data_IF_883977067626
#
_entry.id   IF_883977067626
#
_cell.length_a   1.000
_cell.length_b   1.000
_cell.length_c   1.000
_cell.angle_alpha   90.00
_cell.angle_beta   90.00
_cell.angle_gamma   90.00
#
_symmetry.space_group_name_H-M   'P 1'
#
loop_
_entity.id
_entity.type
_entity.pdbx_description
1 polymer ?
#
# COMPACT_ATOMS: atom_id res chain seq x y z
N UNK A 1 -46.94 29.52 -43.61
CA UNK A 1 -46.44 29.76 -42.94
C UNK A 1 -46.63 28.69 -41.96
N UNK A 2 -47.51 28.03 -41.92
CA UNK A 2 -48.20 26.80 -41.01
C UNK A 2 -47.05 25.74 -41.41
N UNK A 3 -46.69 25.24 -42.54
CA UNK A 3 -46.11 24.27 -42.52
C UNK A 3 -44.46 24.28 -42.50
N UNK A 4 -44.15 25.67 -42.54
CA UNK A 4 -42.63 25.44 -42.44
C UNK A 4 -42.35 25.36 -40.96
N UNK A 5 -43.25 25.99 -39.88
CA UNK A 5 -42.87 25.92 -38.59
C UNK A 5 -42.86 24.67 -38.33
N UNK A 6 -44.09 23.74 -38.54
CA UNK A 6 -44.22 22.56 -38.03
C UNK A 6 -42.71 21.44 -38.55
N UNK A 7 -42.11 22.05 -39.65
CA UNK A 7 -41.16 21.71 -40.06
C UNK A 7 -39.50 21.84 -38.84
N UNK A 8 -40.04 23.17 -38.90
CA UNK A 8 -38.84 23.52 -37.84
C UNK A 8 -39.05 22.73 -36.41
N UNK A 9 -40.40 22.76 -36.12
CA UNK A 9 -40.59 22.38 -34.46
C UNK A 9 -40.13 20.76 -34.80
N UNK A 10 -40.33 20.05 -35.66
CA UNK A 10 -40.50 18.68 -36.01
C UNK A 10 -38.83 18.24 -35.59
N UNK A 11 -37.83 19.13 -36.46
CA UNK A 11 -35.93 19.10 -36.47
C UNK A 11 -35.71 19.52 -34.78
N UNK A 12 -36.37 20.55 -34.54
CA UNK A 12 -35.91 20.47 -33.39
C UNK A 12 -36.14 19.33 -32.00
N UNK A 13 -37.27 18.93 -32.57
CA UNK A 13 -37.50 17.34 -31.62
C UNK A 13 -36.72 16.41 -31.69
N UNK A 14 -36.51 16.34 -33.05
CA UNK A 14 -35.16 15.31 -33.85
C UNK A 14 -33.76 15.85 -33.14
N UNK A 15 -33.29 17.20 -33.29
CA UNK A 15 -32.30 17.58 -32.02
C UNK A 15 -32.05 17.04 -31.32
N UNK A 16 -33.45 17.64 -30.33
CA UNK A 16 -33.31 17.18 -29.31
C UNK A 16 -33.28 15.92 -28.77
N UNK A 17 -33.74 14.82 -29.27
CA UNK A 17 -33.79 13.66 -29.13
C UNK A 17 -32.51 12.80 -29.60
N UNK A 18 -31.49 13.53 -30.39
CA UNK A 18 -30.52 13.31 -30.89
C UNK A 18 -29.23 13.75 -29.84
N UNK A 19 -29.87 14.87 -29.03
CA UNK A 19 -28.84 15.00 -27.91
C UNK A 19 -29.00 14.36 -26.94
N UNK A 20 -30.13 13.19 -26.83
CA UNK A 20 -30.68 12.51 -25.33
C UNK A 20 -30.33 11.12 -25.15
N UNK A 21 -29.81 10.54 -26.73
CA UNK A 21 -29.20 10.15 -26.46
C UNK A 21 -27.47 9.50 -25.99
N UNK A 22 -28.27 10.15 -24.54
CA UNK A 22 -27.01 9.80 -23.42
C UNK A 22 -26.32 8.83 -23.92
N UNK A 23 -24.54 8.90 -24.20
CA UNK A 23 -23.25 8.49 -24.73
C UNK A 23 -23.58 7.38 -23.48
N UNK A 24 -24.27 5.79 -24.00
CA UNK A 24 -23.76 4.69 -22.78
C UNK A 24 -22.29 4.67 -22.36
N UNK A 25 -21.80 5.75 -20.86
CA UNK A 25 -21.22 4.83 -20.93
C UNK A 25 -20.36 3.54 -20.82
N UNK A 26 -18.89 3.51 -21.86
CA UNK A 26 -18.17 2.71 -21.48
C UNK A 26 -18.03 1.72 -20.92
N UNK A 27 -17.87 0.34 -21.01
CA UNK A 27 -17.85 -0.61 -20.50
C UNK A 27 -16.48 -1.03 -19.86
N UNK A 28 -15.78 -0.64 -18.82
CA UNK A 28 -14.69 -0.64 -18.58
C UNK A 28 -14.17 -2.51 -17.81
N UNK A 29 -13.36 -2.81 -18.19
CA UNK A 29 -12.79 -4.48 -17.36
C UNK A 29 -11.58 -4.02 -17.35
N UNK A 30 -11.40 -4.94 -16.01
CA UNK A 30 -9.93 -4.87 -15.43
C UNK A 30 -9.84 -6.16 -14.94
N UNK A 31 -8.17 -6.48 -14.87
CA UNK A 31 -7.69 -7.74 -13.86
C UNK A 31 -6.82 -6.71 -13.06
N UNK A 32 -7.48 -7.39 -11.57
CA UNK A 32 -6.24 -7.00 -10.67
C UNK A 32 -5.53 -8.79 -10.02
N UNK A 33 -3.94 -8.46 -10.12
CA UNK A 33 -3.40 -9.50 -9.67
C UNK A 33 -2.39 -9.54 -8.46
N UNK A 34 -2.66 -10.45 -7.72
CA UNK A 34 -2.33 -10.09 -5.84
C UNK A 34 -0.72 -10.94 -5.71
N UNK A 35 -0.36 -10.67 -5.50
CA UNK A 35 1.38 -10.90 -5.22
C UNK A 35 1.27 -12.16 -4.04
N UNK A 36 0.30 -12.16 -3.24
CA UNK A 36 0.10 -13.30 -2.25
C UNK A 36 -1.31 -13.03 -1.73
N UNK A 37 -1.76 -13.72 -0.75
CA UNK A 37 -3.11 -13.47 0.00
C UNK A 37 -3.62 -12.50 0.46
N UNK A 38 -4.66 -12.16 -0.34
CA UNK A 38 -5.53 -11.04 0.28
C UNK A 38 -6.06 -10.49 1.85
N UNK A 39 -5.87 -11.85 2.34
CA UNK A 39 -6.23 -11.99 4.14
C UNK A 39 -4.60 -11.40 4.66
N UNK A 40 -3.84 -10.89 4.02
CA UNK A 40 -2.78 -10.51 4.88
C UNK A 40 -2.42 -10.00 5.68
N UNK A 41 -3.67 -8.76 6.02
CA UNK A 41 -3.68 -7.96 7.34
C UNK A 41 -2.62 -6.99 6.81
N UNK A 42 -2.54 -6.52 5.58
CA UNK A 42 -1.20 -5.47 5.30
C UNK A 42 -1.47 -4.98 3.70
N UNK A 43 -0.42 -5.45 2.92
CA UNK A 43 -0.18 -5.13 1.53
C UNK A 43 -1.19 -5.16 0.66
N UNK A 44 -1.63 -6.74 0.80
CA UNK A 44 -2.65 -6.94 -0.94
C UNK A 44 -4.39 -6.95 0.31
N UNK A 45 -4.29 -6.79 1.40
CA UNK A 45 -5.35 -6.27 1.70
C UNK A 45 -5.70 -4.93 1.35
N UNK A 46 -4.65 -3.90 1.50
CA UNK A 46 -5.22 -2.52 0.99
C UNK A 46 -5.18 -2.24 -0.35
N UNK A 47 -4.65 -2.91 -1.41
CA UNK A 47 -5.18 -3.07 -2.43
C UNK A 47 -6.66 -3.37 -3.25
N UNK A 48 -7.53 -4.41 -2.41
CA UNK A 48 -8.13 -5.28 -2.37
C UNK A 48 -9.42 -4.15 -2.14
N UNK A 49 -9.27 -3.41 -0.76
CA UNK A 49 -10.21 -2.15 -0.49
C UNK A 49 -10.19 -1.14 -1.44
N UNK A 50 -9.33 -0.54 -2.19
CA UNK A 50 -9.03 0.43 -3.12
C UNK A 50 -10.14 -0.22 -4.20
N UNK A 51 -9.55 -1.41 -5.20
CA UNK A 51 -10.32 -2.16 -5.85
C UNK A 51 -11.65 -2.32 -5.31
N UNK A 52 -12.29 -2.45 -4.42
CA UNK A 52 -13.62 -2.59 -3.76
C UNK A 52 -14.21 -1.12 -4.05
N UNK A 53 -13.64 -0.12 -3.71
CA UNK A 53 -14.10 1.07 -3.54
C UNK A 53 -14.30 1.35 -5.04
N UNK A 54 -13.39 1.76 -5.92
CA UNK A 54 -13.60 1.73 -7.26
C UNK A 54 -14.94 0.55 -8.05
N UNK A 55 -14.87 -0.21 -7.95
CA UNK A 55 -16.10 -0.98 -8.29
C UNK A 55 -17.58 -0.13 -7.82
N UNK A 56 -17.62 -0.19 -6.18
CA UNK A 56 -18.51 0.55 -5.73
C UNK A 56 -19.01 1.94 -6.71
N UNK A 57 -17.69 2.75 -6.55
CA UNK A 57 -17.95 4.17 -7.02
C UNK A 57 -18.41 4.10 -8.98
N UNK A 58 -17.77 3.76 -9.41
CA UNK A 58 -18.04 3.21 -10.76
C UNK A 58 -18.49 2.62 -11.82
N UNK A 59 -19.78 1.84 -10.48
CA UNK A 59 -20.83 1.09 -11.02
C UNK A 59 -21.66 1.59 -11.82
N UNK A 60 -22.53 0.99 -12.82
CA UNK A 60 -22.38 -0.45 -13.18
C UNK A 60 -21.48 -0.67 -14.48
N UNK A 61 -20.70 0.65 -14.74
CA UNK A 61 -19.57 0.53 -15.99
C UNK A 61 -18.13 -0.36 -15.48
N UNK A 62 -18.40 -0.53 -14.64
CA UNK A 62 -17.07 -0.91 -13.70
C UNK A 62 -16.66 -2.36 -13.64
N UNK A 63 -16.22 -3.75 -14.43
CA UNK A 63 -15.98 -4.93 -13.83
C UNK A 63 -14.59 -5.31 -13.90
N UNK A 64 -14.25 -6.24 -12.77
CA UNK A 64 -13.22 -6.15 -12.38
C UNK A 64 -12.62 -7.86 -11.73
N UNK A 65 -12.12 -8.47 -12.44
CA UNK A 65 -11.71 -9.77 -11.41
C UNK A 65 -10.50 -9.46 -11.02
N UNK A 66 -10.20 -11.01 -10.63
CA UNK A 66 -9.06 -10.79 -9.22
C UNK A 66 -8.70 -12.24 -9.91
N UNK A 67 -6.88 -12.07 -9.67
CA UNK A 67 -6.49 -13.35 -9.49
C UNK A 67 -5.26 -13.21 -8.41
N UNK A 68 -5.00 -14.42 -7.49
CA UNK A 68 -4.18 -14.05 -6.14
C UNK A 68 -2.94 -15.61 -6.85
N UNK A 69 -1.97 -15.10 -6.57
CA UNK A 69 -0.82 -16.11 -6.79
C UNK A 69 -0.89 -16.97 -5.84
N UNK A 70 -0.89 -18.21 -5.93
CA UNK A 70 -1.21 -18.93 -4.70
C UNK A 70 0.06 -19.97 -4.44
N UNK A 71 1.12 -19.48 -5.22
CA UNK A 71 3.19 -20.19 -5.38
C UNK A 71 3.86 -18.89 -5.66
N UNK A 72 3.98 -18.44 -4.65
CA UNK A 72 5.48 -17.50 -4.54
C UNK A 72 6.24 -18.07 -5.27
N UNK A 73 6.64 -17.23 -6.91
CA UNK A 73 7.53 -17.21 -7.26
C UNK A 73 7.34 -17.77 -8.87
N UNK A 74 5.88 -18.36 -9.21
CA UNK A 74 5.94 -19.26 -10.50
C UNK A 74 4.81 -18.52 -11.19
N UNK A 75 4.80 -17.17 -11.69
CA UNK A 75 3.62 -16.64 -12.19
C UNK A 75 4.01 -16.51 -13.46
N UNK A 76 4.02 -17.26 -14.84
CA UNK A 76 3.91 -17.17 -16.36
C UNK A 76 3.16 -15.93 -16.81
N UNK A 77 4.07 -15.18 -17.43
CA UNK A 77 3.66 -14.27 -18.23
C UNK A 77 2.60 -14.63 -19.64
N UNK A 78 2.49 -16.19 -19.53
CA UNK A 78 1.79 -16.28 -20.67
C UNK A 78 0.11 -16.62 -19.94
N UNK A 79 0.22 -16.92 -18.48
CA UNK A 79 -1.42 -16.58 -18.03
C UNK A 79 -2.08 -15.55 -17.70
N UNK A 80 -1.02 -14.48 -17.68
CA UNK A 80 -1.56 -13.12 -17.70
C UNK A 80 -1.83 -12.54 -18.77
N UNK A 81 -1.17 -12.73 -19.90
CA UNK A 81 -1.72 -12.57 -20.90
C UNK A 81 -3.27 -13.26 -21.48
N UNK A 82 -3.24 -14.42 -21.17
CA UNK A 82 -4.48 -15.30 -21.56
C UNK A 82 -5.56 -14.43 -20.61
N UNK A 83 -5.66 -13.84 -19.47
CA UNK A 83 -6.26 -13.83 -18.75
C UNK A 83 -6.80 -11.65 -19.19
N UNK A 84 -5.62 -11.44 -19.20
CA UNK A 84 -5.62 -9.45 -19.80
C UNK A 84 -6.36 -9.52 -21.16
N UNK A 85 -6.10 -10.88 -22.56
CA UNK A 85 -6.10 -10.26 -23.30
C UNK A 85 -7.95 -9.11 -23.78
N UNK A 86 -8.52 -9.30 -23.17
CA UNK A 86 -10.16 -8.27 -23.36
C UNK A 86 -9.98 -7.25 -21.85
N UNK A 87 -9.53 -7.17 -21.34
CA UNK A 87 -8.98 -6.05 -20.40
C UNK A 87 -8.83 -5.00 -20.80
N UNK A 88 -8.99 -3.88 -20.66
CA UNK A 88 -8.79 -2.46 -20.32
C UNK A 88 -7.44 -2.20 -19.61
N UNK A 89 -7.54 -2.83 -18.39
CA UNK A 89 -6.13 -2.68 -17.43
C UNK A 89 -5.91 -4.05 -16.47
N UNK A 90 -4.62 -4.02 -16.10
CA UNK A 90 -4.34 -4.97 -15.81
C UNK A 90 -3.38 -4.48 -14.81
N UNK A 91 -3.73 -4.36 -13.06
CA UNK A 91 -2.98 -4.39 -12.11
C UNK A 91 -2.09 -5.48 -11.16
N UNK A 92 -0.38 -5.27 -11.55
CA UNK A 92 0.09 -6.28 -10.01
C UNK A 92 0.18 -5.50 -9.43
N UNK A 93 -0.17 -6.52 -8.29
CA UNK A 93 -0.05 -5.92 -6.78
C UNK A 93 1.32 -6.23 -5.93
N UNK A 94 2.47 -5.41 -6.21
CA UNK A 94 4.41 -6.40 -5.81
C UNK A 94 4.91 -6.10 -7.01
N UNK A 95 6.18 -6.05 -6.74
CA UNK A 95 7.34 -5.62 -7.50
C UNK A 95 7.39 -6.80 -8.35
N UNK A 96 6.84 -7.91 -7.70
CA UNK A 96 7.10 -9.06 -8.74
C UNK A 96 6.31 -9.31 -10.45
N UNK A 97 5.19 -8.59 -10.50
CA UNK A 97 4.97 -8.39 -11.51
C UNK A 97 5.96 -7.51 -13.01
N UNK A 98 6.34 -6.74 -12.32
CA UNK A 98 7.14 -5.93 -13.07
C UNK A 98 7.63 -6.60 -14.06
N UNK A 99 8.93 -7.39 -14.34
CA UNK A 99 9.66 -7.83 -15.12
C UNK A 99 8.56 -8.50 -16.36
N UNK A 100 7.41 -8.67 -15.58
CA UNK A 100 6.03 -9.87 -16.22
C UNK A 100 5.78 -8.57 -17.17
N UNK A 101 5.02 -7.93 -16.39
CA UNK A 101 4.36 -6.43 -17.37
C UNK A 101 5.49 -5.82 -18.10
N UNK A 102 6.55 -5.62 -17.87
CA UNK A 102 7.49 -5.43 -19.07
C UNK A 102 7.36 -6.13 -20.50
N UNK A 103 7.56 -7.33 -20.25
CA UNK A 103 7.78 -8.33 -21.14
C UNK A 103 5.88 -8.40 -22.05
N UNK A 104 4.95 -8.19 -21.61
CA UNK A 104 3.65 -8.21 -22.24
C UNK A 104 3.25 -7.13 -22.33
N UNK A 105 3.14 -6.21 -21.83
CA UNK A 105 2.27 -4.69 -21.98
C UNK A 105 2.73 -3.87 -23.75
N UNK A 106 3.91 -4.34 -24.05
CA UNK A 106 3.88 -3.95 -25.63
C UNK A 106 3.78 -4.80 -26.74
N UNK A 107 3.53 -6.00 -26.12
CA UNK A 107 2.16 -7.23 -27.36
C UNK A 107 0.75 -6.55 -27.01
N UNK A 108 0.32 -5.65 -25.80
CA UNK A 108 -0.86 -5.48 -26.00
C UNK A 108 -1.07 -3.43 -25.61
N UNK A 109 -0.70 -2.99 -26.83
CA UNK A 109 -0.46 -1.95 -26.46
C UNK A 109 -1.88 -1.35 -25.99
N UNK A 110 -2.92 -1.39 -25.96
CA UNK A 110 -4.48 -1.01 -25.92
C UNK A 110 -4.88 -1.28 -24.50
N UNK A 111 -4.15 -2.07 -23.35
CA UNK A 111 -4.04 -2.95 -22.69
C UNK A 111 -3.34 -1.71 -21.53
N UNK A 112 -3.80 -1.15 -20.72
CA UNK A 112 -3.10 -0.39 -19.66
C UNK A 112 -2.72 -1.21 -18.47
N UNK A 113 -1.20 -0.98 -18.14
CA UNK A 113 -0.71 -1.87 -17.39
C UNK A 113 -0.33 -1.55 -15.97
N UNK A 114 -0.35 -1.67 -14.58
CA UNK A 114 -0.04 -0.91 -13.40
C UNK A 114 0.55 -1.79 -12.26
N UNK A 115 1.57 -1.78 -11.90
CA UNK A 115 2.44 -2.14 -11.05
C UNK A 115 2.58 -1.41 -9.65
N UNK A 116 1.68 -2.01 -8.79
CA UNK A 116 1.78 -1.27 -7.63
C UNK A 116 3.03 -1.63 -6.82
N UNK A 117 3.99 -1.01 -5.95
CA UNK A 117 5.52 -1.15 -5.84
C UNK A 117 6.47 -1.37 -7.11
N UNK A 118 5.94 -1.19 -8.11
CA UNK A 118 6.72 -0.97 -9.24
C UNK A 118 8.36 -0.06 -8.88
N UNK A 119 9.21 -0.16 -8.80
CA UNK A 119 10.16 0.90 -8.81
C UNK A 119 11.13 1.60 -9.69
N UNK A 120 10.60 1.54 -11.39
CA UNK A 120 10.83 1.90 -11.82
C UNK A 120 10.37 2.41 -13.16
N UNK A 121 10.61 3.65 -13.90
CA UNK A 121 10.35 3.73 -15.41
C UNK A 121 10.42 2.93 -16.57
N UNK A 122 9.42 1.86 -17.13
CA UNK A 122 10.19 0.61 -18.06
C UNK A 122 10.02 1.75 -19.39
N UNK A 123 9.46 2.87 -19.53
CA UNK A 123 9.84 3.60 -20.64
C UNK A 123 8.28 3.29 -21.79
N UNK A 124 7.82 2.54 -21.27
CA UNK A 124 6.21 1.83 -21.81
C UNK A 124 5.62 2.87 -21.94
N UNK A 125 4.32 3.01 -23.08
CA UNK A 125 3.47 4.16 -23.36
C UNK A 125 2.01 3.66 -22.50
N UNK A 126 2.03 2.35 -21.80
CA UNK A 126 1.10 1.86 -21.24
C UNK A 126 1.32 1.26 -20.04
N UNK A 127 2.10 1.15 -19.47
CA UNK A 127 2.84 0.77 -18.29
C UNK A 127 2.74 2.26 -17.29
N UNK A 128 2.51 2.01 -15.75
CA UNK A 128 2.43 2.79 -14.94
C UNK A 128 3.10 1.94 -13.95
N UNK A 129 4.36 2.56 -13.02
CA UNK A 129 4.90 2.22 -12.21
C UNK A 129 4.37 3.22 -11.10
N UNK A 130 3.67 2.39 -9.49
CA UNK A 130 3.54 3.42 -8.31
C UNK A 130 4.66 3.00 -7.63
N UNK A 131 5.82 3.73 -7.47
CA UNK A 131 6.33 3.71 -5.79
C UNK A 131 6.25 4.24 -4.81
N UNK A 132 6.24 3.74 -3.71
CA UNK A 132 6.50 3.92 -2.30
C UNK A 132 7.64 4.25 -1.96
N UNK A 133 7.71 5.28 -1.28
CA UNK A 133 9.05 6.34 -0.82
C UNK A 133 9.46 5.02 1.07
N UNK A 134 9.32 3.89 0.46
CA UNK A 134 9.91 2.95 1.78
C UNK A 134 10.83 3.34 2.97
N UNK A 135 11.66 4.40 2.59
CA UNK A 135 12.19 4.85 3.47
C UNK A 135 11.93 5.51 4.64
N UNK A 136 11.05 6.81 4.00
CA UNK A 136 10.45 7.41 4.71
C UNK A 136 9.32 6.76 5.88
N UNK A 137 8.47 5.95 4.68
CA UNK A 137 7.54 5.01 6.21
C UNK A 137 8.17 4.70 7.28
N UNK A 138 9.84 3.45 6.90
CA UNK A 138 10.12 3.41 8.18
C UNK A 138 11.18 3.93 8.89
N UNK A 139 11.23 5.17 8.55
CA UNK A 139 11.97 6.17 9.46
C UNK A 139 11.25 7.11 9.94
N UNK A 140 9.70 7.30 9.61
CA UNK A 140 8.40 7.43 10.44
C UNK A 140 8.47 6.54 11.82
N UNK A 141 8.83 5.45 11.43
CA UNK A 141 8.68 3.83 12.28
C UNK A 141 9.91 4.37 14.20
N UNK A 142 11.31 4.55 13.12
CA UNK A 142 12.22 4.47 13.84
C UNK A 142 12.20 6.02 14.75
N UNK A 143 11.74 7.04 14.17
CA UNK A 143 11.15 8.01 14.69
C UNK A 143 10.16 7.98 16.41
N UNK A 144 9.30 6.91 15.42
CA UNK A 144 8.45 6.68 17.05
C UNK A 144 8.79 6.27 17.75
N UNK A 145 9.66 4.72 17.95
CA UNK A 145 10.19 3.86 18.54
C UNK A 145 11.66 4.66 19.52
N UNK A 146 12.37 5.59 18.94
CA UNK A 146 13.28 6.29 19.45
C UNK A 146 12.71 6.93 20.17
N UNK A 147 11.57 7.87 20.35
CA UNK A 147 11.23 8.74 21.05
C UNK A 147 10.27 8.52 22.36
N UNK A 148 9.65 7.26 22.07
CA UNK A 148 9.53 6.90 22.94
C UNK A 148 10.08 5.57 24.22
N UNK A 149 11.09 4.66 23.35
CA UNK A 149 12.06 4.29 24.22
C UNK A 149 12.60 4.66 25.67
N UNK A 150 12.71 3.85 26.32
CA UNK A 150 12.81 4.33 27.84
C UNK A 150 14.15 3.15 28.01
N UNK A 151 14.58 2.03 27.19
CA UNK A 151 15.64 0.80 27.73
C UNK A 151 16.66 1.36 26.48
N UNK A 152 16.36 2.59 25.86
CA UNK A 152 17.49 2.87 24.38
C UNK A 152 18.07 2.06 23.76
N UNK A 153 16.72 0.70 23.81
CA UNK A 153 16.99 -0.34 23.08
C UNK A 153 15.46 -1.05 22.39
N UNK A 154 15.63 -0.61 21.17
CA UNK A 154 14.23 -1.05 19.99
C UNK A 154 14.76 -1.98 19.49
N UNK A 155 13.47 -2.83 18.79
CA UNK A 155 13.63 -4.02 17.80
C UNK A 155 13.14 -3.73 16.69
N UNK A 156 13.64 -4.53 15.63
CA UNK A 156 13.19 -4.69 14.33
C UNK A 156 12.91 -6.03 13.65
N UNK A 157 11.77 -6.69 13.05
CA UNK A 157 11.63 -8.18 13.20
C UNK A 157 11.00 -7.93 11.41
N UNK A 158 11.50 -8.68 10.22
CA UNK A 158 11.31 -8.61 9.03
C UNK A 158 10.88 -9.95 8.72
N UNK A 159 10.41 -10.01 7.48
CA UNK A 159 9.21 -11.26 6.83
C UNK A 159 10.99 -12.32 6.40
N UNK A 160 11.37 -12.04 5.54
CA UNK A 160 12.94 -12.70 5.00
C UNK A 160 14.32 -11.96 4.76
N UNK A 161 15.14 -12.23 5.53
CA UNK A 161 16.42 -11.59 5.48
C UNK A 161 16.81 -11.58 4.15
N UNK A 162 16.83 -12.28 3.03
CA UNK A 162 17.34 -12.71 2.24
C UNK A 162 16.38 -11.76 0.81
N UNK A 163 15.36 -11.07 1.19
CA UNK A 163 14.99 -10.10 0.21
C UNK A 163 15.66 -8.25 0.31
N UNK A 164 16.24 -7.91 -0.27
CA UNK A 164 16.75 -6.65 -0.32
C UNK A 164 16.08 -5.29 0.48
N UNK A 165 14.35 -5.81 -0.16
CA UNK A 165 13.62 -4.43 0.71
C UNK A 165 13.49 -4.59 2.04
N UNK A 166 13.79 -5.68 2.52
CA UNK A 166 13.54 -6.33 3.95
C UNK A 166 14.59 -5.24 4.81
N UNK A 167 15.72 -5.44 3.84
CA UNK A 167 17.56 -4.92 4.63
C UNK A 167 16.95 -3.54 4.32
N UNK A 168 16.59 -3.06 3.66
CA UNK A 168 16.27 -1.25 3.00
C UNK A 168 15.87 -0.84 4.04
N UNK A 169 14.42 -1.54 4.08
CA UNK A 169 13.48 -0.91 5.52
C UNK A 169 14.43 -1.26 7.01
N UNK A 170 14.97 -2.13 7.38
CA UNK A 170 15.74 -1.67 8.26
C UNK A 170 17.28 -0.64 8.52
N UNK A 171 17.56 -0.38 7.64
CA UNK A 171 18.15 1.01 6.77
C UNK A 171 17.32 2.00 7.44
N UNK A 172 16.45 1.91 6.97
CA UNK A 172 15.48 3.60 7.32
C UNK A 172 15.47 3.73 8.51
N UNK A 173 14.80 2.62 9.26
CA UNK A 173 14.47 2.10 10.72
C UNK A 173 15.72 2.85 11.44
N UNK A 174 16.48 2.29 11.38
CA UNK A 174 17.71 2.79 12.18
C UNK A 174 18.15 4.41 11.92
N UNK A 175 17.82 4.72 11.03
CA UNK A 175 18.19 6.01 10.60
C UNK A 175 17.21 7.44 11.43
N UNK A 176 16.14 6.84 12.10
CA UNK A 176 15.12 6.91 12.06
C UNK A 176 15.27 7.65 13.80
N UNK A 177 15.66 6.22 14.17
CA UNK A 177 15.94 6.05 15.93
C UNK A 177 17.50 6.54 15.79
N UNK A 178 18.41 6.80 15.26
CA UNK A 178 19.72 7.68 15.32
C UNK A 178 19.70 9.01 15.00
N UNK A 179 18.17 10.01 14.51
CA UNK A 179 17.63 10.84 14.58
C UNK A 179 17.50 11.51 15.68
N UNK A 180 17.00 10.79 16.32
CA UNK A 180 16.27 10.97 17.83
C UNK A 180 17.52 11.18 18.55
N UNK A 181 18.13 9.62 18.58
CA UNK A 181 19.19 9.62 19.76
C UNK A 181 19.94 8.45 18.94
N UNK A 182 21.33 9.16 18.84
CA UNK A 182 22.21 8.07 18.57
C UNK A 182 22.67 6.94 19.18
N UNK A 183 22.38 7.03 20.51
CA UNK A 183 22.71 6.12 21.42
C UNK A 183 21.95 4.61 21.23
N UNK A 184 20.41 5.07 20.31
CA UNK A 184 19.99 3.95 20.91
C UNK A 184 20.45 2.85 20.11
N UNK A 185 20.43 1.20 20.42
CA UNK A 185 20.53 0.08 20.08
C UNK A 185 19.27 -0.41 18.96
N UNK A 186 19.48 -0.58 18.15
CA UNK A 186 18.92 -1.39 17.09
C UNK A 186 19.23 -2.58 17.31
N UNK A 187 18.31 -4.05 17.77
CA UNK A 187 18.35 -5.41 17.66
C UNK A 187 17.26 -5.47 16.46
N UNK A 188 17.60 -6.41 15.64
CA UNK A 188 17.27 -7.00 14.24
C UNK A 188 17.14 -9.16 14.36
N UNK A 189 15.51 -9.10 13.89
CA UNK A 189 15.65 -10.51 13.35
C UNK A 189 14.40 -10.52 12.35
N UNK A 190 14.84 -11.86 11.60
CA UNK A 190 13.66 -12.04 10.55
C UNK A 190 12.59 -13.28 10.82
N UNK A 191 11.23 -13.51 10.71
CA UNK A 191 10.41 -14.44 10.91
C UNK A 191 11.11 -15.89 10.14
N UNK A 192 11.60 -15.73 8.17
CA UNK A 192 11.50 -16.57 7.62
C UNK A 192 10.06 -16.58 7.17
N UNK A 193 9.17 -15.73 7.25
CA UNK A 193 8.06 -16.32 6.71
C UNK A 193 7.46 -14.86 6.61
N UNK A 194 6.35 -14.98 5.90
CA UNK A 194 5.20 -13.82 6.03
C UNK A 194 3.80 -14.27 6.68
N UNK A 195 3.84 -15.40 7.00
CA UNK A 195 1.96 -15.93 6.69
C UNK A 195 2.41 -17.10 8.45
N UNK A 196 3.65 -16.69 9.54
CA UNK A 196 3.24 -17.45 10.65
C UNK A 196 3.26 -16.46 11.73
N UNK A 197 2.61 -16.10 12.07
CA UNK A 197 2.63 -15.16 13.53
C UNK A 197 3.15 -16.03 14.86
N UNK A 198 2.82 -17.07 15.10
CA UNK A 198 3.28 -17.82 16.10
C UNK A 198 5.00 -17.77 16.04
N UNK A 199 5.49 -17.89 15.07
CA UNK A 199 7.25 -17.88 15.15
C UNK A 199 7.38 -16.38 15.17
N UNK A 200 6.67 -15.07 14.70
CA UNK A 200 6.79 -13.80 15.46
C UNK A 200 6.90 -13.80 16.93
N UNK A 201 5.97 -14.43 17.12
CA UNK A 201 5.48 -14.04 18.54
C UNK A 201 6.84 -14.45 19.39
N UNK A 202 7.33 -16.11 19.31
CA UNK A 202 8.47 -16.51 19.82
C UNK A 202 9.13 -15.46 19.55
N UNK A 203 9.63 -14.88 18.92
CA UNK A 203 10.97 -13.92 18.03
C UNK A 203 10.81 -13.01 18.86
N UNK A 204 9.69 -12.63 18.86
CA UNK A 204 9.33 -11.16 19.43
C UNK A 204 9.31 -10.76 20.75
N UNK A 205 9.27 -12.37 21.59
CA UNK A 205 8.87 -12.17 23.05
C UNK A 205 10.68 -12.72 23.26
N UNK A 206 11.51 -13.68 23.18
CA UNK A 206 13.13 -13.54 22.79
C UNK A 206 13.75 -12.34 22.52
N UNK A 207 13.39 -11.08 21.66
CA UNK A 207 13.53 -10.21 21.48
C UNK A 207 13.68 -9.08 22.84
N UNK A 208 12.29 -9.12 23.55
CA UNK A 208 11.74 -8.02 24.49
C UNK A 208 12.35 -8.45 25.50
N UNK A 209 12.78 -9.83 26.00
CA UNK A 209 13.70 -10.03 27.09
C UNK A 209 14.99 -9.70 27.00
N UNK A 210 15.83 -9.35 25.96
CA UNK A 210 16.62 -8.47 25.49
C UNK A 210 17.13 -7.37 25.96
N UNK A 211 16.10 -7.08 27.05
CA UNK A 211 15.59 -5.62 27.23
C UNK A 211 15.22 -4.44 26.25
N UNK A 212 14.57 -5.01 24.86
CA UNK A 212 14.13 -4.38 24.04
C UNK A 212 12.41 -3.49 24.53
N UNK A 213 12.49 -2.63 24.21
CA UNK A 213 10.86 -1.98 25.02
C UNK A 213 9.93 -1.50 23.59
N UNK A 214 10.28 -1.44 22.49
CA UNK A 214 9.79 -1.16 21.29
C UNK A 214 9.95 -1.68 20.36
N UNK A 215 9.20 -2.51 19.22
CA UNK A 215 9.36 -3.11 18.09
C UNK A 215 8.57 -3.01 16.81
N UNK A 216 9.27 -2.37 15.86
CA UNK A 216 8.57 -2.27 14.58
C UNK A 216 8.77 -4.00 13.73
N UNK A 217 7.63 -4.14 13.05
CA UNK A 217 7.13 -5.48 12.20
C UNK A 217 7.23 -4.89 10.94
N UNK A 218 8.21 -5.48 9.78
CA UNK A 218 7.66 -5.80 8.13
C UNK A 218 7.98 -6.80 7.83
N UNK A 219 6.47 -7.87 7.77
CA UNK A 219 6.57 -9.52 8.19
C UNK A 219 4.91 -9.46 7.25
N UNK A 220 4.14 -8.76 7.06
CA UNK A 220 2.79 -9.38 6.13
C UNK A 220 2.03 -10.28 7.75
N UNK A 221 1.01 -11.06 7.82
CA UNK A 221 0.49 -11.57 8.31
C UNK A 221 1.04 -12.42 9.63
N UNK A 222 2.35 -12.56 9.54
CA UNK A 222 3.17 -12.86 10.86
C UNK A 222 3.49 -11.52 11.41
N UNK A 223 3.35 -10.73 11.46
CA UNK A 223 3.30 -9.55 12.09
C UNK A 223 2.45 -9.59 13.43
N UNK A 224 1.41 -9.99 12.86
CA UNK A 224 0.25 -9.84 14.08
C UNK A 224 0.65 -10.61 15.59
N UNK A 225 1.68 -11.62 15.02
CA UNK A 225 2.08 -12.39 16.58
C UNK A 225 3.02 -11.12 16.91
N UNK A 226 3.08 -10.34 16.24
CA UNK A 226 4.23 -9.08 17.59
C UNK A 226 2.98 -8.47 18.40
N UNK A 227 2.35 -8.14 17.84
CA UNK A 227 0.82 -7.39 19.21
C UNK A 227 0.85 -8.17 20.11
N UNK A 228 0.17 -9.77 20.03
CA UNK A 228 0.38 -10.37 20.86
C UNK A 228 1.36 -10.95 22.11
N UNK A 229 2.58 -11.12 21.32
CA UNK A 229 3.96 -10.47 22.12
C UNK A 229 3.59 -9.59 23.06
N UNK A 230 3.33 -8.24 22.37
CA UNK A 230 3.75 -7.31 23.24
C UNK A 230 2.75 -6.79 24.40
N UNK A 231 1.54 -7.45 23.88
CA UNK A 231 0.37 -6.96 24.70
C UNK A 231 0.74 -8.19 26.56
N UNK A 232 1.08 -9.88 25.96
CA UNK A 232 1.83 -10.49 27.00
C UNK A 232 2.80 -9.94 27.99
N UNK A 233 3.70 -9.39 27.32
CA UNK A 233 4.56 -9.03 28.48
C UNK A 233 4.92 -6.79 28.57
N UNK A 234 3.43 -6.52 27.92
CA UNK A 234 3.37 -4.89 28.24
C UNK A 234 4.01 -4.14 27.81
N UNK A 235 4.48 -4.30 26.67
CA UNK A 235 5.74 -3.99 25.96
C UNK A 235 4.76 -2.92 24.74
N UNK A 236 5.72 -2.10 23.38
CA UNK A 236 4.82 -1.51 22.79
C UNK A 236 5.73 -2.01 21.47
N UNK A 237 4.82 -2.22 20.13
CA UNK A 237 4.79 -3.00 19.11
C UNK A 237 4.21 -1.54 17.99
N UNK A 238 5.14 -1.66 16.93
CA UNK A 238 4.72 -0.58 15.47
C UNK A 238 4.05 -1.19 14.50
N UNK A 239 2.99 -1.37 13.89
CA UNK A 239 2.43 -2.16 12.78
C UNK A 239 3.50 -1.21 11.53
N UNK A 240 2.45 -2.11 10.46
CA UNK A 240 2.80 -1.93 9.15
C UNK A 240 1.79 -1.98 7.91
N UNK A 241 2.29 -1.16 6.88
CA UNK A 241 1.19 -1.51 5.49
C UNK A 241 -0.23 -0.50 6.19
N UNK A 242 -0.99 -0.85 7.46
CA UNK A 242 -2.45 -0.18 7.64
C UNK A 242 -2.52 -0.13 9.10
N UNK A 243 -3.32 0.79 9.48
CA UNK A 243 -4.15 0.45 10.93
C UNK A 243 -4.02 -0.63 11.46
N UNK A 244 -3.05 -1.69 12.32
CA UNK A 244 -3.18 -2.80 12.74
C UNK A 244 -3.58 -2.84 14.07
N UNK A 245 -4.52 -1.43 14.47
CA UNK A 245 -4.83 -1.51 15.83
C UNK A 245 -6.37 -2.04 15.43
N UNK A 246 -6.84 -1.67 14.38
CA UNK A 246 -8.56 -1.86 14.27
C UNK A 246 -8.63 -3.41 13.63
N UNK A 247 -7.48 -4.27 13.56
CA UNK A 247 -6.78 -5.74 12.63
C UNK A 247 -7.07 -6.27 14.33
N UNK A 248 -6.34 -6.16 15.07
CA UNK A 248 -6.33 -7.07 16.57
C UNK A 248 -7.30 -6.87 17.32
N UNK A 249 -7.43 -8.06 18.44
CA UNK A 249 -8.07 -8.05 19.57
C UNK A 249 -7.98 -6.77 20.06
N UNK A 250 -8.96 -6.49 21.36
CA UNK A 250 -9.16 -5.13 21.59
C UNK A 250 -7.85 -5.27 23.26
N UNK A 251 -7.39 -6.01 23.55
CA UNK A 251 -6.86 -6.37 24.75
C UNK A 251 -5.22 -6.15 24.05
N UNK A 252 -5.09 -5.90 23.05
CA UNK A 252 -3.75 -6.05 22.15
C UNK A 252 -3.58 -4.78 21.36
N UNK A 253 -4.58 -3.60 21.48
CA UNK A 253 -4.53 -2.44 20.97
C UNK A 253 -3.92 -1.17 21.68
N UNK A 254 -3.95 -1.51 23.30
CA UNK A 254 -2.91 -0.47 24.17
C UNK A 254 -1.33 -0.59 24.34
N UNK A 255 -1.10 -2.19 23.65
CA UNK A 255 0.42 -1.83 23.16
C UNK A 255 1.03 -1.95 21.71
N UNK A 256 0.07 -0.93 20.84
CA UNK A 256 0.12 -0.88 19.41
C UNK A 256 0.81 1.18 19.13
N UNK A 257 1.90 1.05 19.57
CA UNK A 257 2.51 2.58 19.69
C UNK A 257 1.60 3.50 18.50
N UNK A 258 2.00 2.78 17.23
CA UNK A 258 1.55 3.40 15.97
C UNK A 258 1.63 2.28 14.84
N UNK A 259 1.16 2.40 13.36
CA UNK A 259 1.24 1.78 12.44
C UNK A 259 1.59 2.83 11.34
N UNK A 260 3.14 2.49 10.70
CA UNK A 260 3.48 2.77 9.75
C UNK A 260 2.67 2.48 8.27
N UNK A 261 1.80 3.85 7.56
CA UNK A 261 1.14 2.94 6.71
C UNK A 261 1.81 3.43 5.02
N UNK A 262 1.20 2.71 4.13
CA UNK A 262 0.72 3.03 2.43
C UNK A 262 0.02 3.10 2.30
N UNK A 263 -0.60 3.92 1.80
CA UNK A 263 -2.39 4.23 0.80
C UNK A 263 -2.12 3.64 -0.34
N UNK A 264 -1.62 2.75 0.12
CA UNK A 264 -2.13 1.40 -0.89
C UNK A 264 -3.73 1.53 -1.84
N UNK A 265 -4.77 1.40 -1.20
CA UNK A 265 -6.06 1.43 -0.92
C UNK A 265 -6.21 3.24 -1.91
N UNK A 266 -5.93 4.37 -1.79
CA UNK A 266 -5.93 5.44 -2.18
C UNK A 266 -5.31 5.40 -3.91
N UNK A 267 -3.91 4.76 -4.06
CA UNK A 267 -3.25 4.77 -5.15
C UNK A 267 -4.16 3.51 -6.24
N UNK A 268 -4.80 2.19 -5.65
CA UNK A 268 -5.65 1.37 -6.39
C UNK A 268 -6.34 2.39 -6.87
N UNK A 269 -7.37 2.53 -6.08
CA UNK A 269 -8.63 3.29 -6.53
C UNK A 269 -8.37 4.71 -7.45
N UNK A 270 -7.35 5.63 -7.43
CA UNK A 270 -6.73 6.81 -8.06
C UNK A 270 -6.55 6.09 -9.57
N UNK A 271 -5.52 4.54 -9.42
CA UNK A 271 -5.04 4.10 -10.93
C UNK A 271 -6.44 3.78 -11.33
N UNK A 272 -7.36 3.20 -10.70
CA UNK A 272 -8.37 2.49 -11.98
C UNK A 272 -9.21 3.61 -12.51
N UNK A 273 -9.24 4.11 -10.94
CA UNK A 273 -10.19 5.84 -11.72
C UNK A 273 -9.30 6.73 -13.11
N UNK A 274 -7.92 6.66 -13.22
CA UNK A 274 -7.57 7.13 -14.27
C UNK A 274 -7.79 6.54 -15.71
N UNK A 275 -8.22 5.01 -15.82
CA UNK A 275 -8.30 4.54 -16.87
C UNK A 275 -9.94 4.83 -17.23
N UNK A 276 -10.52 4.81 -16.07
CA UNK A 276 -12.10 4.76 -16.20
C UNK A 276 -12.70 6.31 -16.77
N UNK A 277 -11.73 7.02 -16.53
CA UNK A 277 -12.17 8.36 -17.13
C UNK A 277 -11.19 9.11 -18.10
N UNK A 278 -10.18 8.29 -18.99
CA UNK A 278 -9.73 8.05 -20.04
C UNK A 278 -8.39 9.26 -19.56
N UNK A 279 -7.98 8.73 -18.18
CA UNK A 279 -6.90 10.25 -17.74
C UNK A 279 -5.22 9.43 -17.79
N UNK A 280 -5.26 8.34 -18.17
CA UNK A 280 -4.23 6.98 -17.68
C UNK A 280 -2.27 7.50 -18.43
N UNK A 281 -1.69 7.85 -17.12
CA UNK A 281 -0.63 8.83 -17.39
C UNK A 281 0.67 7.37 -17.46
N UNK A 282 1.02 6.50 -18.34
CA UNK A 282 2.53 5.85 -18.23
C UNK A 282 3.93 6.23 -16.77
N UNK A 283 4.37 5.62 -17.37
CA UNK A 283 5.59 6.05 -16.61
C UNK A 283 6.10 5.72 -14.98
N UNK A 284 6.70 6.62 -14.34
CA UNK A 284 7.35 6.45 -12.21
C UNK A 284 6.43 7.12 -11.74
N UNK A 285 5.47 7.21 -10.89
CA UNK A 285 4.95 7.66 -9.83
C UNK A 285 5.28 7.50 -8.70
N UNK A 286 5.61 8.45 -7.82
CA UNK A 286 6.06 8.14 -6.40
C UNK A 286 5.31 8.67 -5.44
N UNK A 287 5.30 7.90 -4.80
CA UNK A 287 4.26 7.97 -2.87
C UNK A 287 4.89 8.27 -1.74
N UNK A 288 4.81 10.16 -1.26
CA UNK A 288 5.93 9.61 -0.38
C UNK A 288 4.97 10.51 0.89
N UNK A 289 5.60 11.04 1.80
CA UNK A 289 4.73 11.71 2.91
C UNK A 289 3.98 13.25 2.17
N UNK A 290 5.04 13.61 0.82
CA UNK A 290 4.41 14.83 0.19
C UNK A 290 2.85 14.77 -0.55
N UNK A 291 2.72 13.68 -1.22
CA UNK A 291 1.85 12.59 -1.88
C UNK A 291 1.04 12.78 -0.84
N UNK A 292 1.01 12.34 0.45
CA UNK A 292 0.08 11.83 1.37
C UNK A 292 -0.01 10.19 1.19
N UNK A 293 0.80 9.29 0.28
CA UNK A 293 1.03 8.65 -0.34
C UNK A 293 1.76 7.19 1.20
N UNK A 294 2.17 7.47 1.82
CA UNK A 294 2.59 7.23 3.66
C UNK A 294 2.99 8.54 4.33
N UNK A 295 2.53 7.72 5.42
CA UNK A 295 2.44 8.21 6.24
C UNK A 295 2.64 7.58 8.32
N UNK A 296 2.06 7.64 9.04
CA UNK A 296 1.68 6.65 9.90
C UNK A 296 0.18 7.27 10.49
N UNK A 297 -0.03 6.24 11.60
CA UNK A 297 -1.54 6.25 12.10
C UNK A 297 -1.66 7.10 13.46
N UNK A 298 -1.95 8.22 13.69
CA UNK A 298 -2.48 8.82 14.76
C UNK A 298 -4.02 9.15 14.51
N UNK A 299 -4.62 8.70 15.65
CA UNK A 299 -6.16 8.34 16.10
C UNK A 299 -6.48 8.36 17.58
N UNK A 300 -7.66 8.02 17.34
CA UNK A 300 -8.15 8.15 18.83
C UNK A 300 -7.91 6.55 19.42
N UNK A 301 -7.68 6.00 18.97
CA UNK A 301 -7.15 3.92 19.57
C UNK A 301 -5.58 4.04 19.84
N UNK A 302 -4.58 4.94 19.76
CA UNK A 302 -3.30 5.11 19.56
C UNK A 302 -2.66 6.40 20.55
N UNK A 303 -3.99 7.19 20.49
CA UNK A 303 -3.55 8.62 21.04
C UNK A 303 -2.61 8.83 22.18
N UNK A 304 -3.32 7.90 23.09
CA UNK A 304 -2.12 7.70 24.87
C UNK A 304 -1.61 6.94 24.74
N UNK A 305 -0.77 6.11 24.27
CA UNK A 305 0.59 5.37 23.68
C UNK A 305 1.45 6.67 22.88
N UNK A 306 0.74 7.31 22.08
CA UNK A 306 1.58 7.78 20.77
C UNK A 306 2.23 9.15 21.54
N UNK A 307 1.09 9.47 22.76
CA UNK A 307 1.61 10.88 23.05
C UNK A 307 3.41 11.05 23.49
N UNK A 308 3.74 10.53 23.67
CA UNK A 308 5.58 10.48 23.82
C UNK A 308 6.57 11.04 22.66
N UNK A 309 5.82 10.54 21.22
CA UNK A 309 6.27 10.70 20.09
C UNK A 309 5.74 11.86 19.18
N UNK A 310 4.74 12.15 19.83
CA UNK A 310 3.81 12.94 18.67
C UNK A 310 4.63 14.26 18.34
N UNK A 311 5.10 14.92 19.60
CA UNK A 311 5.69 16.53 18.62
C UNK A 311 6.65 16.14 18.31
N UNK A 312 7.72 14.65 18.02
CA UNK A 312 8.53 15.08 17.07
C UNK A 312 8.07 14.40 16.01
N UNK A 313 6.76 13.47 15.83
CA UNK A 313 6.72 12.67 14.61
C UNK A 313 5.83 14.05 13.98
N UNK A 314 5.21 14.62 14.54
CA UNK A 314 4.63 16.21 13.60
C UNK A 314 5.60 16.32 12.86
N UNK A 315 6.53 17.12 14.14
CA UNK A 315 7.95 17.87 13.47
C UNK A 315 8.85 16.68 12.39
N UNK A 316 8.61 15.65 12.12
CA UNK A 316 9.28 15.49 11.01
C UNK A 316 8.47 14.68 10.16
N UNK A 317 7.35 14.31 10.48
CA UNK A 317 6.45 14.31 9.29
C UNK A 317 5.94 15.79 7.99
N UNK A 318 5.94 16.62 9.05
CA UNK A 318 6.09 18.23 8.35
C UNK A 318 7.44 18.29 7.69
N UNK A 319 8.18 18.08 7.93
CA UNK A 319 10.01 18.29 7.06
C UNK A 319 9.82 17.30 6.36
N UNK A 320 9.44 16.23 6.21
CA UNK A 320 9.02 15.50 5.18
C UNK A 320 8.12 15.34 3.73
N UNK A 321 7.12 16.01 4.79
CA UNK A 321 6.29 16.51 3.72
C UNK A 321 6.50 17.75 2.82
N UNK A 322 7.53 18.77 3.22
CA UNK A 322 7.80 19.68 2.32
C UNK A 322 8.98 19.54 2.02
N UNK A 323 9.39 18.52 1.76
CA UNK A 323 10.90 18.12 1.32
C UNK A 323 12.01 18.74 2.41
N UNK A 324 12.09 19.45 3.49
CA UNK A 324 12.91 19.82 3.88
C UNK A 324 14.05 18.78 5.14
N UNK A 325 13.51 18.09 4.91
CA UNK A 325 14.41 16.35 5.21
C UNK A 325 14.47 15.84 4.41
N UNK A 326 16.30 14.80 4.09
CA UNK A 326 16.20 14.67 3.33
C UNK A 326 16.73 12.98 4.12
N UNK A 327 16.56 11.69 3.70
CA UNK A 327 16.80 10.89 4.69
C UNK A 327 17.57 9.69 3.57
#
# INVERSE_FOLDING_TARGET
MKQQVRRVILLMLVMVFMLSMGAQAAVVRGLICYGGPIDDQGFNLMAYEGMKKAVKSYAPTLYIDTFVNKKAGKLVAGDISLLSNKENFVIGVGDVYLPIFAKIAPKMPKTKFIVIDGDRDMKLTNLLCVKFNDQEVVFLAGVAAGATTKSQNIGFIGGDKNLRANQDLLTGYKKGADYVNPAIKVQSDFVGSFTDPSKMTKKALQMYNRHVDVIFQAAGKSGLGLFTAAAKVKKLAIGCDTDQNVLVPFAERPYILTSVVKRIDSVVFAAIGSVVKDEFTPGLQIEDCSTGGVSYVDNAGNKEVLARAQAQLLDVNAKLTLKALQI
#
